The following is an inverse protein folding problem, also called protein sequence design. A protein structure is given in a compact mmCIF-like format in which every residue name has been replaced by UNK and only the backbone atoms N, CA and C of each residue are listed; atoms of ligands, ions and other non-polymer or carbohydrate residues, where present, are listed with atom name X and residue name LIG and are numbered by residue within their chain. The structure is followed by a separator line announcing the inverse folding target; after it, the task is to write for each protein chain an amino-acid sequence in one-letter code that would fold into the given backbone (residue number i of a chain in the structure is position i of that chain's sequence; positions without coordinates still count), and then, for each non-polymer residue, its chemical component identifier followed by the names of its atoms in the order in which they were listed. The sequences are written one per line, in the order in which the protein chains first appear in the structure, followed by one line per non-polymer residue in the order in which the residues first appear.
data_IF_199677767804
#
_entry.id   IF_199677767804
#
_cell.length_a   1.000
_cell.length_b   1.000
_cell.length_c   1.000
_cell.angle_alpha   90.00
_cell.angle_beta   90.00
_cell.angle_gamma   90.00
#
_symmetry.space_group_name_H-M   'P 1'
#
loop_
_entity.id
_entity.type
_entity.pdbx_description
1 polymer ?
#
# COMPACT_ATOMS: atom_id res chain seq x y z
N UNK A 1 -5.28 -2.92 2.35
CA UNK A 1 -4.50 -2.67 3.31
C UNK A 1 -3.61 -1.92 3.16
N UNK A 2 -3.20 -0.80 3.46
CA UNK A 2 -2.21 0.57 3.21
C UNK A 2 -0.97 -0.25 3.23
N UNK A 3 0.12 -0.11 1.86
CA UNK A 3 1.07 -0.61 2.21
C UNK A 3 1.95 -1.74 2.36
N UNK A 4 0.99 -2.92 2.58
CA UNK A 4 0.97 -4.34 2.98
C UNK A 4 1.13 -4.76 1.66
N UNK A 5 0.61 -4.99 0.05
CA UNK A 5 0.55 -6.33 -0.06
C UNK A 5 0.55 -5.33 -2.01
N UNK A 6 1.26 -6.24 -3.22
CA UNK A 6 1.23 -5.30 -4.18
C UNK A 6 1.05 -6.77 -4.44
N UNK A 7 0.02 -6.41 -5.38
CA UNK A 7 -0.53 -7.73 -6.46
C UNK A 7 -0.56 -8.02 -7.69
N UNK A 8 0.49 -6.84 -8.42
CA UNK A 8 1.17 -6.65 -9.54
C UNK A 8 -0.01 -6.48 -11.00
N UNK A 9 -0.64 -5.51 -10.50
CA UNK A 9 -2.13 -4.87 -10.89
C UNK A 9 -1.56 -3.61 -12.24
N UNK A 10 -0.24 -3.94 -12.04
CA UNK A 10 -0.29 -2.26 -12.60
C UNK A 10 -0.29 -2.58 -14.26
N UNK A 11 -0.96 -2.24 -14.98
CA UNK A 11 -0.42 -1.32 -16.31
C UNK A 11 0.75 -0.43 -17.11
N UNK A 12 0.50 -0.65 -18.26
CA UNK A 12 1.88 0.28 -18.90
C UNK A 12 1.08 1.00 -19.96
N UNK A 13 1.32 2.55 -20.08
CA UNK A 13 0.57 3.13 -20.79
C UNK A 13 2.15 3.81 -22.00
N UNK A 14 1.84 3.64 -23.11
CA UNK A 14 2.76 3.84 -24.40
C UNK A 14 3.76 3.01 -24.64
N UNK A 15 4.93 3.34 -25.31
CA UNK A 15 6.11 2.36 -25.49
C UNK A 15 5.87 1.51 -26.53
N UNK A 16 6.43 0.08 -26.24
CA UNK A 16 6.30 -0.57 -27.46
C UNK A 16 5.24 -1.78 -26.70
N UNK A 17 4.24 -2.04 -27.55
CA UNK A 17 3.05 -3.40 -26.97
C UNK A 17 4.01 -4.68 -26.47
N UNK A 18 4.75 -5.01 -27.54
CA UNK A 18 5.45 -6.75 -27.70
C UNK A 18 6.83 -6.34 -26.47
N UNK A 19 6.69 -5.30 -25.67
CA UNK A 19 8.34 -4.42 -24.62
C UNK A 19 7.93 -5.75 -23.37
N UNK A 20 8.66 -6.97 -23.13
CA UNK A 20 8.60 -7.29 -21.79
C UNK A 20 9.19 -6.33 -20.64
N UNK A 21 7.82 -5.47 -20.50
CA UNK A 21 8.41 -4.39 -19.49
C UNK A 21 8.80 -4.60 -18.23
N UNK A 22 10.21 -4.07 -18.35
CA UNK A 22 11.38 -3.83 -16.96
C UNK A 22 11.14 -2.59 -16.25
N UNK A 23 10.65 -2.84 -15.05
CA UNK A 23 11.48 -1.67 -14.18
C UNK A 23 12.40 -1.64 -13.48
N UNK A 24 13.55 -0.59 -13.52
CA UNK A 24 14.62 -0.23 -12.62
C UNK A 24 14.07 -0.69 -11.39
N UNK A 25 14.28 -1.67 -10.41
CA UNK A 25 14.53 -1.69 -9.13
C UNK A 25 15.46 -1.02 -9.17
N UNK A 26 16.26 0.26 -8.56
CA UNK A 26 16.85 0.84 -7.78
C UNK A 26 17.99 0.76 -7.24
N UNK A 27 18.29 -0.64 -7.47
CA UNK A 27 19.34 -1.42 -6.84
C UNK A 27 20.78 -0.40 -7.39
N UNK A 28 20.63 0.13 -6.36
CA UNK A 28 22.59 0.96 -6.95
C UNK A 28 23.04 -0.27 -5.90
N UNK A 29 23.98 -1.11 -7.75
CA UNK A 29 25.16 -1.36 -6.91
C UNK A 29 25.67 -1.13 -5.75
N UNK A 30 25.70 -1.40 -4.83
CA UNK A 30 26.23 -1.01 -3.62
C UNK A 30 27.88 -1.49 -3.18
N UNK A 31 28.38 -2.19 -4.43
CA UNK A 31 29.83 -2.23 -4.67
C UNK A 31 30.99 -1.44 -5.36
N UNK A 32 29.92 -0.07 -5.82
CA UNK A 32 31.10 1.01 -6.59
C UNK A 32 31.13 2.02 -6.00
N UNK A 33 30.46 2.99 -5.13
CA UNK A 33 30.57 4.20 -4.24
C UNK A 33 30.18 4.64 -2.91
N UNK A 34 31.52 4.15 -2.09
CA UNK A 34 31.14 4.79 -0.52
C UNK A 34 30.76 5.86 -0.42
N UNK A 35 30.38 6.71 -0.98
CA UNK A 35 30.38 8.28 -1.35
C UNK A 35 29.21 9.21 -1.70
N UNK A 36 27.97 8.29 -1.79
CA UNK A 36 27.17 9.41 -2.18
C UNK A 36 26.22 9.39 -0.76
N UNK A 37 25.59 10.59 -0.48
CA UNK A 37 25.11 10.44 0.68
C UNK A 37 23.66 9.91 0.05
N UNK A 38 23.07 9.61 1.01
CA UNK A 38 21.90 8.74 1.07
C UNK A 38 20.80 9.84 0.86
N UNK A 39 20.33 10.77 0.23
CA UNK A 39 19.61 11.57 -0.37
C UNK A 39 18.53 10.54 -0.87
N UNK A 40 17.38 10.19 0.19
CA UNK A 40 16.37 9.67 -0.42
C UNK A 40 15.27 9.89 -1.37
N UNK A 41 15.81 10.20 -2.51
CA UNK A 41 15.10 11.07 -4.00
C UNK A 41 14.29 9.17 -4.22
N UNK A 42 13.38 9.14 -3.43
CA UNK A 42 12.12 8.02 -4.08
C UNK A 42 11.94 9.07 -6.28
N UNK A 43 12.71 8.11 -6.53
CA UNK A 43 12.94 8.39 -7.92
C UNK A 43 11.88 6.97 -7.99
N UNK A 44 10.29 7.90 -8.62
CA UNK A 44 9.45 7.42 -8.95
C UNK A 44 9.79 6.31 -10.16
N UNK A 45 9.39 5.22 -9.74
CA UNK A 45 9.97 3.84 -10.61
C UNK A 45 8.61 3.81 -11.77
N UNK A 46 8.72 5.20 -12.69
CA UNK A 46 7.32 4.83 -12.85
C UNK A 46 7.80 4.64 -15.07
N UNK A 47 8.87 4.71 -15.09
CA UNK A 47 8.92 3.89 -16.48
C UNK A 47 10.02 2.27 -16.96
N UNK A 48 9.45 2.27 -17.92
CA UNK A 48 9.79 0.73 -18.40
C UNK A 48 11.68 1.18 -19.13
N UNK A 49 12.30 0.89 -18.60
CA UNK A 49 13.73 1.16 -18.72
C UNK A 49 13.78 0.66 -20.38
N UNK A 50 13.26 -0.11 -21.29
CA UNK A 50 13.69 -0.86 -22.32
C UNK A 50 13.23 -0.04 -23.47
N UNK A 51 11.71 0.35 -23.00
CA UNK A 51 10.72 1.29 -24.16
C UNK A 51 10.19 2.56 -23.44
N UNK A 52 10.53 2.77 -22.54
CA UNK A 52 9.89 4.43 -21.55
C UNK A 52 8.50 4.00 -21.52
N UNK A 53 7.73 2.67 -21.92
CA UNK A 53 6.30 3.22 -21.10
C UNK A 53 6.00 3.66 -19.73
N UNK A 54 4.84 4.41 -19.40
CA UNK A 54 4.74 4.58 -17.97
C UNK A 54 4.10 3.41 -17.38
N UNK A 55 4.53 3.28 -16.22
CA UNK A 55 3.79 2.04 -15.43
C UNK A 55 2.77 2.81 -14.57
N UNK A 56 1.42 2.38 -14.75
CA UNK A 56 0.16 3.06 -13.86
C UNK A 56 -0.33 1.78 -13.33
N UNK A 57 -0.15 2.14 -11.49
CA UNK A 57 -0.56 1.45 -10.77
C UNK A 57 -1.97 1.85 -9.79
N UNK A 58 -3.29 1.49 -10.14
CA UNK A 58 -4.05 1.97 -9.87
C UNK A 58 -4.47 1.51 -8.07
N UNK A 59 -3.88 -0.07 -7.96
CA UNK A 59 -4.08 -0.55 -6.55
C UNK A 59 -4.21 -0.16 -5.46
N UNK A 60 -5.69 0.23 -5.06
CA UNK A 60 -5.89 0.61 -3.93
C UNK A 60 -4.88 -0.23 -2.55
N UNK A 61 -4.63 0.89 -2.07
CA UNK A 61 -3.35 0.51 -0.50
C UNK A 61 -1.82 0.56 -1.42
N UNK A 62 -1.84 0.66 -2.31
CA UNK A 62 -0.14 1.28 -3.29
C UNK A 62 -0.13 3.00 -3.53
N UNK A 63 -1.12 3.53 -2.62
CA UNK A 63 -0.64 5.14 -2.75
C UNK A 63 0.56 5.79 -1.91
N UNK A 64 1.26 6.57 -2.70
CA UNK A 64 2.53 6.93 -1.71
C UNK A 64 2.83 7.53 -0.38
N UNK A 65 1.25 7.99 0.16
CA UNK A 65 1.03 8.69 1.33
C UNK A 65 -0.14 7.54 2.19
N UNK A 66 -0.84 7.70 2.86
CA UNK A 66 -1.84 6.99 3.92
C UNK A 66 -3.02 8.38 3.31
N UNK A 67 -2.18 9.70 3.51
CA UNK A 67 -3.40 10.80 3.28
C UNK A 67 -4.61 10.60 1.63
N UNK A 68 -3.17 9.91 0.96
CA UNK A 68 -3.83 9.73 -0.66
C UNK A 68 -4.79 8.79 -0.72
N UNK A 69 -4.06 7.17 -0.01
CA UNK A 69 -4.65 6.27 0.53
C UNK A 69 -6.21 6.86 0.80
N UNK A 70 -6.38 7.49 2.24
CA UNK A 70 -7.80 8.07 2.57
C UNK A 70 -8.62 8.69 1.74
N UNK A 71 -7.93 9.68 1.01
CA UNK A 71 -8.51 10.70 -0.09
C UNK A 71 -9.27 9.35 -0.97
N UNK A 72 -8.89 8.35 -1.76
CA UNK A 72 -9.14 7.36 -2.76
C UNK A 72 -10.22 6.26 -2.28
N UNK A 73 -10.24 6.18 -0.82
CA UNK A 73 -12.00 5.50 -0.17
C UNK A 73 -12.72 6.37 0.11
N UNK A 74 -12.51 7.88 -0.18
CA UNK A 74 -13.90 8.43 0.09
C UNK A 74 -13.69 8.75 -1.13
N UNK A 75 -13.02 9.36 -1.86
CA UNK A 75 -13.73 9.26 -3.54
C UNK A 75 -14.65 8.16 -4.30
N UNK A 76 -14.41 6.53 -3.80
CA UNK A 76 -14.61 5.86 -4.30
C UNK A 76 -16.26 5.31 -3.67
N UNK A 77 -16.52 5.97 -1.87
CA UNK A 77 -17.68 6.20 -1.31
C UNK A 77 -18.43 7.20 -1.72
N UNK A 78 -17.87 8.49 -2.09
CA UNK A 78 -18.68 9.49 -3.47
C UNK A 78 -19.20 9.14 -4.10
N UNK A 79 -18.73 8.27 -4.96
CA UNK A 79 -19.08 7.78 -7.04
C UNK A 79 -20.11 6.24 -6.37
N UNK A 80 -20.12 5.92 -5.24
CA UNK A 80 -21.10 4.98 -4.64
C UNK A 80 -22.31 5.30 -4.36
N UNK A 81 -22.24 6.57 -3.39
CA UNK A 81 -23.39 7.14 -2.86
C UNK A 81 -24.57 6.84 -3.20
N UNK A 82 -24.84 7.92 -4.96
CA UNK A 82 -25.32 7.97 -5.93
C UNK A 82 -26.43 6.80 -6.27
N UNK A 83 -25.84 5.84 -5.80
CA UNK A 83 -26.27 3.71 -6.51
C UNK A 83 -26.92 3.46 -5.25
N UNK A 84 -26.99 4.29 -3.99
CA UNK A 84 -27.42 3.31 -3.05
C UNK A 84 -28.90 3.63 -2.36
N UNK A 85 -29.86 3.00 -2.04
CA UNK A 85 -31.20 3.20 -2.25
C UNK A 85 -30.89 3.91 -0.45
N UNK A 86 -31.99 5.36 0.24
CA UNK A 86 -31.73 5.97 1.29
C UNK A 86 -31.92 5.41 2.46
N UNK A 87 -32.07 3.84 2.54
CA UNK A 87 -31.95 3.21 3.46
C UNK A 87 -31.21 1.97 3.16
N UNK A 88 -29.71 2.20 2.79
CA UNK A 88 -28.92 1.29 2.35
C UNK A 88 -28.22 1.54 3.48
N UNK A 89 -27.31 0.23 3.88
CA UNK A 89 -26.28 0.52 4.68
C UNK A 89 -24.99 0.11 4.03
N UNK A 90 -23.77 0.62 4.29
CA UNK A 90 -22.13 0.09 3.88
C UNK A 90 -21.43 -0.73 4.65
N UNK A 91 -21.06 -1.76 4.72
CA UNK A 91 -20.07 -2.79 5.69
C UNK A 91 -18.87 -2.70 5.24
N UNK A 92 -18.03 -1.94 5.82
CA UNK A 92 -16.38 -1.56 5.42
C UNK A 92 -15.52 -2.57 6.12
N UNK A 93 -15.16 -3.91 5.91
CA UNK A 93 -14.19 -4.57 6.71
C UNK A 93 -13.01 -4.22 5.77
N UNK A 94 -12.05 -3.55 7.10
CA UNK A 94 -10.53 -2.83 6.89
C UNK A 94 -9.61 -3.33 8.08
N UNK A 95 -8.74 -3.92 7.14
CA UNK A 95 -7.23 -4.09 8.56
C UNK A 95 -6.49 -3.01 8.53
N UNK A 96 -6.02 -2.66 9.68
CA UNK A 96 -5.08 -2.01 9.80
C UNK A 96 -3.39 -2.23 9.88
N UNK A 97 -2.67 -1.49 9.90
CA UNK A 97 -1.40 -2.32 9.62
C UNK A 97 -0.01 -1.37 10.43
N UNK A 98 0.90 -1.61 10.68
CA UNK A 98 2.28 -1.12 11.70
C UNK A 98 2.76 -0.27 10.29
N UNK A 99 3.33 1.21 10.92
CA UNK A 99 4.48 2.08 10.50
C UNK A 99 5.46 1.13 10.22
N UNK A 100 6.27 0.64 9.22
CA UNK A 100 7.56 -0.16 9.17
C UNK A 100 7.90 0.16 7.77
N UNK A 101 9.50 0.19 7.69
CA UNK A 101 10.19 -0.26 6.71
C UNK A 101 9.92 -1.45 5.13
N UNK A 102 10.29 -0.96 4.34
CA UNK A 102 10.37 -2.02 2.95
C UNK A 102 10.74 -3.09 3.68
N UNK A 103 10.13 -4.64 3.54
CA UNK A 103 10.62 -5.97 4.26
C UNK A 103 12.10 -6.02 3.09
N UNK A 104 12.86 -6.35 4.03
CA UNK A 104 14.28 -6.59 2.76
C UNK A 104 13.97 -7.84 2.95
N UNK A 105 13.00 -8.62 1.70
CA UNK A 105 12.93 -9.75 1.78
C UNK A 105 14.12 -10.12 0.84
N UNK A 106 15.32 -10.52 1.57
CA UNK A 106 16.56 -11.26 0.22
C UNK A 106 15.99 -11.52 -1.03
N UNK A 107 16.35 -11.36 -2.07
CA UNK A 107 15.67 -11.43 -3.39
C UNK A 107 16.44 -13.48 -3.77
N UNK A 108 16.38 -13.78 -2.43
CA UNK A 108 16.54 -15.13 -2.50
C UNK A 108 15.44 -16.27 -2.10
N UNK A 109 14.77 -15.47 -1.27
CA UNK A 109 13.50 -15.93 -0.36
C UNK A 109 12.36 -16.19 -1.38
N UNK A 110 12.30 -15.48 -2.90
CA UNK A 110 11.32 -15.35 -3.76
C UNK A 110 11.50 -16.13 -4.97
N UNK A 111 12.48 -17.15 -4.55
CA UNK A 111 12.24 -18.07 -5.77
C UNK A 111 11.57 -19.60 -5.57
N UNK A 112 11.17 -19.28 -4.20
CA UNK A 112 10.52 -20.58 -3.71
C UNK A 112 8.94 -20.13 -3.16
N UNK A 113 8.67 -18.79 -3.23
CA UNK A 113 7.57 -18.30 -2.62
C UNK A 113 6.55 -18.52 -4.04
N UNK A 114 5.39 -19.12 -3.95
CA UNK A 114 4.55 -19.48 -4.92
C UNK A 114 3.34 -18.33 -4.82
N UNK A 115 3.51 -17.35 -4.23
CA UNK A 115 2.95 -16.10 -3.75
C UNK A 115 2.79 -15.24 -4.53
N UNK A 116 1.29 -14.74 -5.49
CA UNK A 116 1.45 -13.81 -6.27
C UNK A 116 1.62 -12.43 -6.20
N UNK A 117 1.94 -12.08 -4.87
CA UNK A 117 2.15 -10.70 -4.31
C UNK A 117 3.84 -10.68 -3.87
N UNK A 118 3.66 -9.17 -4.09
CA UNK A 118 5.16 -8.50 -2.79
C UNK A 118 4.49 -7.68 -1.69
N UNK A 119 4.75 -8.76 -0.10
CA UNK A 119 4.56 -8.02 0.62
C UNK A 119 5.78 -6.77 1.24
N UNK A 120 4.91 -5.31 1.32
CA UNK A 120 5.53 -4.46 2.43
C UNK A 120 6.64 -3.91 1.13
N UNK A 121 5.89 -3.06 -0.21
CA UNK A 121 6.35 -3.02 -1.02
C UNK A 121 7.39 -1.72 -1.49
N UNK A 122 6.90 -0.66 0.01
CA UNK A 122 7.38 0.52 0.32
C UNK A 122 7.17 0.72 1.79
N UNK A 123 8.00 1.83 2.18
CA UNK A 123 8.40 2.38 3.50
C UNK A 123 6.98 3.07 3.73
N UNK A 124 5.91 2.59 5.17
CA UNK A 124 4.64 3.45 5.61
C UNK A 124 5.13 4.44 6.67
N UNK A 125 6.79 4.32 7.21
CA UNK A 125 7.36 5.21 7.56
C UNK A 125 6.67 7.12 7.34
N UNK A 126 5.69 7.84 7.31
CA UNK A 126 5.71 9.34 7.24
C UNK A 126 5.49 9.80 7.86
N UNK A 127 5.91 11.02 7.75
CA UNK A 127 5.11 12.27 8.34
C UNK A 127 5.72 12.14 9.69
N UNK A 128 4.69 12.04 10.81
CA UNK A 128 4.85 12.04 12.41
C UNK A 128 4.60 10.59 12.88
N UNK A 129 4.75 9.62 11.75
CA UNK A 129 4.62 8.07 12.14
C UNK A 129 6.16 7.36 12.43
N UNK A 130 6.31 6.79 13.32
CA UNK A 130 7.45 6.11 13.94
C UNK A 130 6.79 4.63 13.42
N UNK A 131 8.44 4.13 13.58
CA UNK A 131 8.26 3.00 13.19
C UNK A 131 7.79 2.26 14.37
N UNK A 132 6.85 1.09 14.03
CA UNK A 132 5.42 0.30 14.81
C UNK A 132 4.65 0.87 15.41
N UNK A 133 4.24 2.16 14.67
CA UNK A 133 3.56 2.60 15.22
C UNK A 133 2.23 2.24 14.25
N UNK A 134 0.91 2.11 15.26
CA UNK A 134 -0.09 1.18 14.46
C UNK A 134 -0.71 2.77 13.43
N UNK A 135 -0.70 2.58 12.28
CA UNK A 135 -1.16 3.54 11.06
C UNK A 135 -2.54 4.07 11.50
N UNK A 136 -3.71 3.50 12.03
CA UNK A 136 -5.02 3.75 12.44
C UNK A 136 -5.75 3.95 10.99
N UNK A 137 -5.33 3.10 9.87
CA UNK A 137 -6.01 2.95 8.85
C UNK A 137 -7.70 3.30 8.75
N UNK A 138 -8.44 2.18 9.34
CA UNK A 138 -9.77 1.77 9.59
C UNK A 138 -10.42 3.07 10.65
N UNK A 139 -9.49 3.77 11.63
CA UNK A 139 -10.37 4.89 11.97
C UNK A 139 -9.92 6.04 11.25
N UNK A 140 -8.77 6.18 10.66
CA UNK A 140 -8.72 7.56 9.38
C UNK A 140 -9.84 7.60 8.54
N UNK A 141 -10.19 6.41 8.54
CA UNK A 141 -11.49 6.42 7.34
C UNK A 141 -13.01 6.71 7.44
N UNK A 142 -12.84 5.62 8.98
CA UNK A 142 -13.98 6.27 9.40
C UNK A 142 -14.39 8.02 9.44
N UNK A 143 -13.31 8.60 10.38
CA UNK A 143 -13.53 9.87 10.50
C UNK A 143 -13.50 10.98 8.93
N UNK A 144 -12.58 10.42 8.11
CA UNK A 144 -12.93 11.14 6.21
C UNK A 144 -14.16 10.53 6.23
N UNK A 145 -14.72 9.45 6.31
CA UNK A 145 -16.14 9.72 6.12
C UNK A 145 -17.01 9.79 6.66
N UNK A 146 -16.82 10.37 8.08
CA UNK A 146 -17.88 11.23 8.75
C UNK A 146 -17.71 12.68 8.27
N UNK A 147 -16.67 13.36 8.44
CA UNK A 147 -16.46 14.26 7.50
C UNK A 147 -16.78 14.63 6.21
N UNK A 148 -17.01 13.64 5.34
CA UNK A 148 -17.87 13.22 3.95
C UNK A 148 -18.99 13.42 3.81
N UNK A 149 -19.71 13.59 5.51
CA UNK A 149 -21.28 13.37 5.32
C UNK A 149 -21.75 11.82 5.53
N UNK A 150 -20.83 11.01 6.01
CA UNK A 150 -21.67 9.71 6.22
C UNK A 150 -21.69 9.31 7.80
N UNK A 151 -22.79 8.95 7.66
CA UNK A 151 -23.20 8.21 9.22
C UNK A 151 -22.32 7.11 9.18
N UNK A 152 -21.01 7.00 10.68
CA UNK A 152 -20.86 5.86 11.07
C UNK A 152 -21.60 5.52 12.39
N UNK A 153 -22.19 4.14 11.86
CA UNK A 153 -22.99 4.09 12.83
C UNK A 153 -22.38 2.67 14.24
N UNK A 154 -21.47 2.27 13.76
CA UNK A 154 -20.63 1.35 14.67
C UNK A 154 -19.38 0.44 14.33
N UNK A 155 -18.66 0.86 14.80
CA UNK A 155 -17.06 -0.27 14.73
C UNK A 155 -17.62 -1.67 14.99
N UNK A 156 -17.30 -3.01 14.20
CA UNK A 156 -17.24 -4.34 14.80
C UNK A 156 -15.87 -4.72 14.77
N UNK A 157 -15.58 -5.02 15.76
CA UNK A 157 -14.24 -5.71 15.73
C UNK A 157 -14.06 -7.36 15.35
N UNK A 158 -13.19 -7.41 14.08
CA UNK A 158 -13.77 -8.75 13.99
C UNK A 158 -12.59 -9.88 14.68
N UNK A 159 -13.21 -10.52 15.70
CA UNK A 159 -12.38 -11.14 16.84
C UNK A 159 -12.01 -12.61 15.93
N UNK A 160 -10.89 -13.52 15.60
CA UNK A 160 -10.65 -14.38 15.27
C UNK A 160 -10.04 -15.54 16.61
N UNK A 161 -10.86 -16.85 17.06
CA UNK A 161 -10.68 -17.23 18.02
C UNK A 161 -9.46 -18.34 17.98
N UNK A 162 -8.74 -18.11 17.09
CA UNK A 162 -7.46 -19.03 16.43
C UNK A 162 -6.69 -18.34 15.30
N UNK A 163 -5.94 -16.65 16.08
CA UNK A 163 -5.34 -16.01 15.07
C UNK A 163 -3.98 -16.73 14.55
N UNK A 164 -3.04 -16.53 13.53
CA UNK A 164 -1.88 -16.76 13.40
C UNK A 164 -1.11 -16.07 14.50
N UNK A 165 -0.25 -16.21 15.44
CA UNK A 165 0.31 -15.71 16.43
C UNK A 165 1.36 -14.48 15.47
N UNK A 166 1.55 -13.70 16.63
CA UNK A 166 2.48 -12.26 15.65
C UNK A 166 4.42 -12.37 16.00
N UNK A 167 4.61 -12.56 14.85
CA UNK A 167 6.04 -12.75 14.57
C UNK A 167 6.90 -11.84 15.33
N UNK A 168 6.25 -10.70 15.50
CA UNK A 168 7.14 -9.38 16.39
C UNK A 168 6.77 -9.52 17.41
N UNK A 169 8.00 -9.82 18.40
CA UNK A 169 8.13 -9.98 19.82
C UNK A 169 7.57 -8.33 20.88
N UNK A 170 7.40 -7.34 20.22
CA UNK A 170 7.26 -6.39 20.39
C UNK A 170 5.57 -5.32 20.57
N UNK A 171 4.93 -6.49 19.41
CA UNK A 171 3.24 -6.34 19.31
C UNK A 171 2.57 -6.78 20.50
N UNK A 172 1.55 -6.08 21.38
CA UNK A 172 0.48 -7.23 21.74
C UNK A 172 -0.70 -7.65 20.96
N UNK A 173 -0.67 -9.06 21.81
CA UNK A 173 -1.30 -9.70 20.91
C UNK A 173 -2.67 -9.93 21.08
#
# INVERSE_FOLDING_TARGET
YFGLRDYGTASYEGGDKNCNHTICDGGIDSKKNKNIERSAQHFEKSFCIKCGAKKIDKQLGLEPTYQEHIQNIVELFRAMKPKLKDSATVWLNYGDSYAATVNGTKVKDIKNDDRGFVDKPFSTIQGYLKPKDLVMIPNRIAIALQDDGWWIRSEIIWHKPNPMPESTKDRPT
#
